data_IF_471446942897
#
_entry.id   IF_471446942897
#
_cell.length_a   1.000
_cell.length_b   1.000
_cell.length_c   1.000
_cell.angle_alpha   90.00
_cell.angle_beta   90.00
_cell.angle_gamma   90.00
#
_symmetry.space_group_name_H-M   'P 1'
#
loop_
_entity.id
_entity.type
_entity.pdbx_description
1 polymer ?
#
# COMPACT_ATOMS: atom_id res chain seq x y z
N UNK A 1 6.97 -6.36 27.37
CA UNK A 1 6.33 -5.24 28.43
C UNK A 1 4.98 -4.85 28.15
N UNK A 2 4.43 -5.11 29.19
CA UNK A 2 2.73 -3.95 28.86
C UNK A 2 2.97 -2.86 29.16
N UNK A 3 2.51 -1.54 28.10
CA UNK A 3 2.05 -0.60 28.47
C UNK A 3 0.79 -0.34 28.97
N UNK A 4 1.54 0.63 30.05
CA UNK A 4 0.22 1.21 30.94
C UNK A 4 0.23 3.00 30.67
N UNK A 5 -0.44 3.91 30.56
CA UNK A 5 -0.45 4.99 30.50
C UNK A 5 -1.96 5.50 31.36
N UNK A 6 -1.24 6.97 31.42
CA UNK A 6 -2.75 8.16 31.61
C UNK A 6 -3.71 8.37 31.14
N UNK A 7 -4.75 7.97 30.96
CA UNK A 7 -5.94 7.95 29.41
C UNK A 7 -6.10 9.59 29.39
N UNK A 8 -5.61 10.46 30.72
CA UNK A 8 -5.55 11.93 30.72
C UNK A 8 -4.48 12.61 29.20
N UNK A 9 -3.57 11.68 29.32
CA UNK A 9 -2.24 11.69 28.37
C UNK A 9 -2.39 11.06 27.20
N UNK A 10 -3.13 10.78 26.27
CA UNK A 10 -2.62 9.46 25.58
C UNK A 10 -1.49 9.34 24.95
N UNK A 11 -0.74 8.19 24.67
CA UNK A 11 0.13 7.93 23.81
C UNK A 11 -0.10 7.82 22.37
N UNK A 12 0.40 8.96 21.58
CA UNK A 12 0.18 8.93 20.33
C UNK A 12 1.15 8.34 19.70
N UNK A 13 2.50 8.16 20.24
CA UNK A 13 3.71 7.93 19.24
C UNK A 13 4.67 6.94 20.13
N UNK A 14 5.54 6.02 19.72
CA UNK A 14 5.85 5.58 20.45
C UNK A 14 7.55 4.93 19.85
N UNK A 15 8.47 5.24 20.17
CA UNK A 15 9.85 5.07 19.54
C UNK A 15 10.61 3.95 20.62
N UNK A 16 11.03 2.75 19.84
CA UNK A 16 12.00 1.89 20.53
C UNK A 16 13.37 1.89 20.33
N UNK A 17 14.50 2.23 21.11
CA UNK A 17 15.76 2.13 20.81
C UNK A 17 16.29 3.07 19.68
N UNK A 18 15.68 4.70 19.75
CA UNK A 18 15.42 4.94 18.17
C UNK A 18 16.68 5.27 17.76
N UNK A 19 18.02 5.15 18.73
CA UNK A 19 19.75 5.63 18.35
C UNK A 19 20.24 4.43 18.48
N UNK A 20 19.75 2.91 18.31
CA UNK A 20 19.98 1.97 18.06
C UNK A 20 21.21 1.73 16.77
N UNK A 21 22.85 1.53 16.87
CA UNK A 21 23.74 2.01 15.81
C UNK A 21 23.92 3.26 15.35
N UNK A 22 23.22 4.41 15.95
CA UNK A 22 23.62 5.51 15.22
C UNK A 22 25.11 5.55 15.30
N UNK A 23 25.01 6.59 14.51
CA UNK A 23 26.38 6.92 13.41
C UNK A 23 27.12 8.54 13.74
N UNK A 24 27.96 8.95 14.14
CA UNK A 24 28.42 10.38 14.19
C UNK A 24 29.01 10.84 12.90
N UNK A 25 29.33 12.42 12.60
CA UNK A 25 29.86 13.25 11.16
C UNK A 25 31.47 12.32 11.19
N UNK A 26 32.17 11.94 11.65
CA UNK A 26 33.17 10.85 11.36
C UNK A 26 33.32 9.71 10.74
N UNK A 27 32.06 9.12 10.84
CA UNK A 27 32.07 7.47 10.44
C UNK A 27 31.25 7.56 9.46
N UNK A 28 31.69 6.49 8.71
CA UNK A 28 31.11 6.23 7.24
C UNK A 28 30.51 4.66 7.07
N UNK A 29 29.89 5.04 5.99
CA UNK A 29 28.41 4.18 5.97
C UNK A 29 26.94 4.76 5.39
N UNK A 30 25.98 3.79 5.51
CA UNK A 30 24.81 4.21 5.19
C UNK A 30 23.81 3.56 5.92
N UNK A 31 22.33 4.21 5.28
CA UNK A 31 20.93 3.46 5.65
C UNK A 31 19.95 2.82 4.97
N UNK A 32 19.45 1.51 4.83
CA UNK A 32 18.60 1.36 3.92
C UNK A 32 17.48 0.94 4.41
N UNK A 33 16.65 1.55 3.39
CA UNK A 33 14.97 2.20 4.01
C UNK A 33 14.40 1.09 2.64
N UNK A 34 13.61 0.42 2.55
CA UNK A 34 12.41 -0.12 1.71
C UNK A 34 11.63 0.04 0.91
N UNK A 35 11.95 1.52 0.81
CA UNK A 35 10.84 2.37 -0.61
C UNK A 35 11.04 1.50 -2.11
N UNK A 36 10.13 0.98 -2.68
CA UNK A 36 10.09 0.46 -3.98
C UNK A 36 10.92 -0.36 -3.76
N UNK A 37 12.00 -0.42 -4.58
CA UNK A 37 13.59 -1.56 -4.46
C UNK A 37 14.02 -1.89 -3.40
N UNK A 38 14.53 -0.70 -2.85
CA UNK A 38 15.24 -0.23 -1.80
C UNK A 38 16.02 0.66 -2.36
N UNK A 39 15.77 1.75 -0.89
CA UNK A 39 16.84 3.16 -0.78
C UNK A 39 18.54 3.01 -0.08
N UNK A 40 19.13 3.42 -0.67
CA UNK A 40 20.29 3.96 0.34
C UNK A 40 20.35 5.11 0.77
N UNK A 41 20.22 5.52 2.15
CA UNK A 41 21.05 6.83 2.05
C UNK A 41 22.43 6.70 2.89
N UNK A 42 23.65 7.57 2.26
CA UNK A 42 24.76 7.52 3.09
C UNK A 42 24.97 8.27 4.41
N UNK A 43 25.60 8.15 5.08
CA UNK A 43 25.77 8.91 6.05
C UNK A 43 26.50 10.56 5.71
N UNK A 44 26.53 11.12 6.79
CA UNK A 44 26.86 12.73 6.36
C UNK A 44 26.96 13.08 4.69
N UNK A 45 25.63 12.73 4.34
CA UNK A 45 25.81 13.12 2.57
C UNK A 45 25.33 14.41 2.39
N UNK A 46 25.58 15.46 3.59
CA UNK A 46 25.04 16.96 3.02
C UNK A 46 23.71 17.50 2.84
N UNK A 47 22.87 16.82 2.74
CA UNK A 47 21.04 17.25 2.30
C UNK A 47 20.59 17.55 4.00
N UNK A 48 21.43 18.37 4.36
CA UNK A 48 21.05 18.80 5.48
C UNK A 48 19.62 19.50 5.26
N UNK A 49 19.51 20.13 4.43
CA UNK A 49 18.46 21.06 4.00
C UNK A 49 16.78 20.67 3.26
N UNK A 50 17.15 19.41 3.30
CA UNK A 50 15.89 18.19 2.80
C UNK A 50 14.90 18.14 3.62
N UNK A 51 14.11 17.64 3.65
CA UNK A 51 13.24 16.66 5.08
C UNK A 51 13.74 15.45 5.11
N UNK A 52 13.67 15.11 6.54
CA UNK A 52 14.11 13.66 7.08
C UNK A 52 13.31 12.34 5.90
N UNK A 53 14.26 11.57 5.47
CA UNK A 53 13.10 10.08 5.27
C UNK A 53 12.04 9.59 6.05
N UNK A 54 11.01 9.59 6.16
CA UNK A 54 9.21 9.10 6.37
C UNK A 54 8.58 8.25 5.80
N UNK A 55 8.20 7.11 5.87
CA UNK A 55 7.83 6.28 5.01
C UNK A 55 6.79 5.29 5.68
N UNK A 56 5.58 5.43 5.80
CA UNK A 56 4.52 4.08 6.72
C UNK A 56 4.81 2.87 5.78
N UNK A 57 4.86 1.97 6.40
CA UNK A 57 4.65 0.27 6.45
C UNK A 57 3.53 0.10 5.92
N UNK A 58 3.59 -0.19 4.50
CA UNK A 58 2.44 -0.68 3.71
C UNK A 58 1.31 0.87 3.27
N UNK A 59 2.39 1.92 3.21
CA UNK A 59 1.77 3.10 3.20
C UNK A 59 0.52 3.61 3.44
N UNK A 60 -0.56 4.63 3.39
CA UNK A 60 -1.35 4.82 4.03
C UNK A 60 -2.42 4.25 4.64
N UNK A 61 -3.21 4.80 5.78
CA UNK A 61 -4.09 4.12 6.51
C UNK A 61 -5.00 4.63 5.71
N UNK A 62 -6.02 3.89 5.33
CA UNK A 62 -7.69 4.42 4.41
C UNK A 62 -8.56 5.00 6.23
N UNK A 63 -8.36 4.49 7.08
CA UNK A 63 -9.00 4.92 8.17
C UNK A 63 -8.73 6.03 9.10
N UNK A 64 -7.55 6.55 8.67
CA UNK A 64 -7.11 8.47 8.64
C UNK A 64 -7.32 9.29 7.69
N UNK A 65 -7.75 10.30 7.90
CA UNK A 65 -7.15 11.61 7.48
C UNK A 65 -6.32 12.05 7.16
N UNK A 66 -5.97 12.54 5.83
CA UNK A 66 -4.54 13.05 5.14
C UNK A 66 -4.98 14.55 4.21
N UNK A 67 -4.08 15.19 4.78
CA UNK A 67 -3.31 16.31 3.52
C UNK A 67 -3.30 15.33 1.96
N UNK A 68 -3.43 16.28 1.19
CA UNK A 68 -2.85 16.42 -0.11
C UNK A 68 -1.78 15.70 0.01
N UNK A 69 -1.80 14.62 -0.81
CA UNK A 69 -0.09 14.26 -1.06
C UNK A 69 -0.13 13.53 -2.68
N UNK A 70 0.60 13.68 -3.83
CA UNK A 70 0.71 13.46 -4.91
C UNK A 70 1.55 12.33 -4.69
N UNK A 71 2.96 12.03 -4.26
CA UNK A 71 3.72 11.61 -4.36
C UNK A 71 3.71 10.91 -2.95
N UNK A 72 3.29 9.17 -3.18
CA UNK A 72 2.94 8.70 -1.97
C UNK A 72 4.38 7.75 -1.47
N UNK A 73 5.56 8.46 -0.79
CA UNK A 73 6.53 7.27 -0.19
C UNK A 73 5.41 6.24 0.58
N UNK A 74 5.65 4.78 0.37
CA UNK A 74 6.02 3.34 0.89
C UNK A 74 6.85 2.72 1.07
N UNK A 75 6.89 2.27 2.85
CA UNK A 75 7.68 0.73 2.60
C UNK A 75 6.94 0.11 2.38
N UNK A 76 7.39 -1.11 1.32
CA UNK A 76 7.07 -2.55 1.15
C UNK A 76 7.29 -3.57 1.59
N UNK A 77 8.21 -3.53 3.18
CA UNK A 77 8.51 -4.21 4.06
C UNK A 77 9.13 -3.43 5.45
N UNK A 78 8.76 -4.10 6.32
CA UNK A 78 8.84 -3.60 7.82
C UNK A 78 9.86 -3.89 8.09
N UNK A 79 10.99 -3.20 7.47
CA UNK A 79 12.25 -3.33 7.55
C UNK A 79 13.54 -2.09 7.57
N UNK A 80 14.34 -2.03 7.87
CA UNK A 80 15.33 -0.72 8.00
C UNK A 80 17.20 -1.09 8.25
N UNK A 81 17.75 -0.85 7.66
CA UNK A 81 19.21 -1.61 8.23
C UNK A 81 20.06 -0.47 8.33
N UNK A 82 21.16 -0.22 8.86
CA UNK A 82 22.43 0.71 8.98
C UNK A 82 23.51 -0.39 8.83
N UNK A 83 24.29 0.24 8.05
CA UNK A 83 25.73 -0.31 8.07
C UNK A 83 26.96 0.76 8.26
N UNK A 84 27.79 0.25 9.25
CA UNK A 84 28.82 1.09 9.63
C UNK A 84 29.70 0.88 8.99
N UNK A 85 30.49 1.21 7.94
CA UNK A 85 31.70 0.70 7.21
C UNK A 85 33.26 1.20 8.18
N UNK A 86 33.17 2.59 8.88
CA UNK A 86 33.81 2.64 10.16
C UNK A 86 34.47 0.95 10.66
N UNK A 87 33.33 0.80 11.56
CA UNK A 87 33.23 -0.30 12.56
C UNK A 87 33.47 -1.46 12.22
N UNK A 88 32.84 -1.82 10.70
CA UNK A 88 32.62 -3.21 10.11
C UNK A 88 31.71 -3.99 10.44
N UNK A 89 30.72 -3.06 10.67
CA UNK A 89 29.39 -3.64 11.93
C UNK A 89 28.00 -2.84 11.23
N UNK A 90 27.23 -4.21 10.86
CA UNK A 90 25.38 -3.78 10.84
C UNK A 90 24.67 -4.53 11.77
N UNK A 91 23.24 -4.33 11.56
CA UNK A 91 22.13 -4.85 12.08
C UNK A 91 20.67 -4.46 10.41
N UNK A 92 20.10 -5.26 10.39
CA UNK A 92 19.14 -5.06 10.19
C UNK A 92 18.00 -5.23 11.19
N UNK A 93 16.81 -4.56 11.25
CA UNK A 93 15.62 -3.98 12.06
C UNK A 93 14.35 -4.49 11.46
N UNK A 94 13.70 -5.31 11.69
CA UNK A 94 12.39 -5.84 11.46
C UNK A 94 11.21 -5.70 12.31
N UNK A 95 10.30 -5.12 12.33
CA UNK A 95 8.93 -4.79 12.78
C UNK A 95 8.35 -6.03 12.64
N UNK A 96 8.11 -7.13 13.31
CA UNK A 96 7.44 -8.44 13.32
C UNK A 96 6.40 -8.39 13.36
N UNK A 97 6.08 -7.68 14.73
CA UNK A 97 4.57 -7.64 15.05
C UNK A 97 4.18 -6.02 15.08
N UNK A 98 2.57 -5.55 15.09
CA UNK A 98 2.49 -3.90 14.79
C UNK A 98 2.86 -3.13 13.62
N UNK A 99 3.19 -3.93 12.69
CA UNK A 99 4.57 -3.31 11.51
C UNK A 99 3.61 -2.15 10.94
N UNK A 100 1.84 -2.34 10.76
CA UNK A 100 0.64 -1.67 9.93
C UNK A 100 0.64 -0.02 11.27
N UNK A 101 1.07 -0.61 12.33
CA UNK A 101 1.54 0.98 12.92
C UNK A 101 2.78 1.98 12.73
N UNK A 102 4.08 1.20 12.41
CA UNK A 102 5.20 1.89 12.04
C UNK A 102 5.35 2.82 10.91
N UNK A 103 6.31 3.55 11.05
CA UNK A 103 6.56 4.81 9.92
C UNK A 103 8.11 4.29 9.82
N UNK A 104 9.30 4.00 9.10
CA UNK A 104 10.19 4.12 9.20
C UNK A 104 10.75 5.31 8.82
N UNK A 105 11.61 6.06 10.01
CA UNK A 105 12.30 7.18 9.75
C UNK A 105 13.76 7.15 9.88
N UNK A 106 13.91 8.02 8.31
CA UNK A 106 16.33 8.23 8.90
C UNK A 106 16.66 9.29 8.47
N UNK A 107 17.35 9.33 9.29
CA UNK A 107 17.54 10.76 9.20
C UNK A 107 19.12 10.81 9.33
N UNK A 108 20.21 12.30 8.95
CA UNK A 108 21.72 12.33 8.72
C UNK A 108 22.01 13.20 9.79
N UNK A 109 23.85 13.38 10.22
CA UNK A 109 24.07 14.22 10.91
C UNK A 109 24.16 15.61 10.44
N UNK A 110 24.08 16.34 11.35
CA UNK A 110 24.10 17.56 11.19
C UNK A 110 22.76 18.77 10.53
N UNK A 111 21.33 17.88 10.54
CA UNK A 111 20.09 18.09 10.39
C UNK A 111 19.63 18.33 11.16
N UNK A 112 19.02 17.32 12.30
CA UNK A 112 18.08 17.61 13.67
C UNK A 112 18.68 17.52 15.10
N UNK A 113 20.00 16.88 14.59
CA UNK A 113 21.35 16.26 15.73
C UNK A 113 22.60 15.97 15.54
N UNK A 114 23.53 15.46 15.70
CA UNK A 114 24.73 14.97 15.35
C UNK A 114 24.93 13.60 14.89
N UNK A 115 23.59 12.91 14.73
CA UNK A 115 24.08 11.35 14.65
C UNK A 115 23.08 11.06 12.90
N UNK A 116 23.24 9.94 12.59
CA UNK A 116 23.13 9.10 11.64
C UNK A 116 22.42 8.18 12.12
N UNK A 117 21.06 8.16 11.64
CA UNK A 117 20.33 6.73 12.35
C UNK A 117 18.88 6.64 11.78
N UNK A 118 18.44 5.57 11.82
CA UNK A 118 17.20 4.93 11.22
C UNK A 118 16.30 3.86 12.58
N UNK A 119 14.99 4.69 12.28
CA UNK A 119 14.33 4.37 13.33
C UNK A 119 12.61 3.78 13.12
N UNK A 120 12.11 2.66 14.05
CA UNK A 120 10.68 2.75 13.60
C UNK A 120 9.97 4.08 14.49
N UNK A 121 8.66 4.59 13.83
CA UNK A 121 7.85 4.88 14.86
C UNK A 121 6.66 4.34 14.64
N UNK A 122 5.78 4.01 15.71
CA UNK A 122 4.71 3.42 16.28
C UNK A 122 3.62 4.47 16.18
N UNK A 123 2.83 4.81 15.46
CA UNK A 123 1.48 5.21 15.69
C UNK A 123 0.54 4.52 16.57
N UNK A 124 0.27 5.40 17.52
CA UNK A 124 -0.86 3.97 18.93
C UNK A 124 -1.94 4.40 18.93
N UNK A 125 -2.33 6.06 19.15
CA UNK A 125 -3.48 6.75 19.28
C UNK A 125 -3.50 7.84 18.24
N UNK A 126 -4.51 7.81 17.45
CA UNK A 126 -4.55 8.99 16.13
C UNK A 126 -5.66 10.00 16.58
N UNK A 127 -5.34 10.74 16.47
CA UNK A 127 -6.21 12.00 16.80
C UNK A 127 -6.48 12.91 15.53
N UNK A 128 -7.66 13.06 15.74
CA UNK A 128 -7.90 14.63 14.45
C UNK A 128 -9.25 15.78 15.28
N UNK A 129 -8.66 16.72 14.23
CA UNK A 129 -9.74 17.96 14.43
C UNK A 129 -11.06 17.92 14.18
N UNK A 130 -11.96 17.47 15.26
CA UNK A 130 -13.80 17.40 14.19
C UNK A 130 -14.30 19.00 14.81
N UNK A 131 -14.76 19.25 13.55
CA UNK A 131 -15.74 19.95 13.42
C UNK A 131 -17.24 20.11 14.63
N UNK A 132 -17.31 20.87 15.05
CA UNK A 132 -18.55 21.14 16.34
C UNK A 132 -19.21 21.92 16.23
N UNK A 133 -19.15 23.10 15.04
CA UNK A 133 -19.83 24.15 14.79
C UNK A 133 -19.89 24.23 12.89
N UNK A 134 -21.56 24.39 12.70
CA UNK A 134 -21.71 24.70 11.27
C UNK A 134 -21.51 26.22 10.87
N UNK A 135 -21.17 27.04 11.68
CA UNK A 135 -21.61 28.48 11.56
C UNK A 135 -19.92 29.27 12.03
N UNK A 136 -19.02 28.05 12.74
CA UNK A 136 -17.98 28.99 12.59
C UNK A 136 -16.84 27.78 13.11
N UNK A 137 -15.52 28.18 12.48
CA UNK A 137 -14.81 27.18 12.17
C UNK A 137 -14.17 26.83 13.64
N UNK A 138 -15.00 26.93 14.63
CA UNK A 138 -14.57 25.87 15.89
C UNK A 138 -14.28 23.96 15.82
N UNK A 139 -13.06 23.97 15.93
CA UNK A 139 -12.80 22.67 15.79
C UNK A 139 -12.54 22.02 17.75
N UNK A 140 -12.57 20.84 17.98
CA UNK A 140 -12.15 20.22 18.78
C UNK A 140 -10.91 18.64 18.74
N UNK A 141 -9.85 18.88 19.11
CA UNK A 141 -9.25 17.49 18.97
C UNK A 141 -9.99 16.62 20.13
N UNK A 142 -10.61 15.46 18.87
CA UNK A 142 -10.73 14.37 19.68
C UNK A 142 -9.55 13.00 19.08
N UNK A 143 -9.88 12.08 19.73
CA UNK A 143 -8.85 10.85 19.44
C UNK A 143 -9.46 9.63 19.98
N UNK A 144 -8.53 8.05 19.30
CA UNK A 144 -9.03 6.88 19.28
C UNK A 144 -9.35 6.59 21.31
N UNK A 145 -10.25 5.85 21.17
CA UNK A 145 -10.29 5.28 22.77
C UNK A 145 -9.55 4.45 23.32
N UNK A 146 -8.19 4.54 22.93
CA UNK A 146 -7.16 3.81 23.80
C UNK A 146 -5.90 3.31 22.92
N UNK A 147 -5.39 2.55 23.44
CA UNK A 147 -4.24 1.66 22.85
C UNK A 147 -5.15 0.72 21.90
N UNK A 148 -4.33 0.03 20.69
CA UNK A 148 -4.53 -0.92 19.96
C UNK A 148 -4.42 -1.95 20.45
N UNK A 149 -5.22 -2.72 20.54
CA UNK A 149 -4.71 -4.58 21.33
C UNK A 149 -4.02 -5.39 20.68
N UNK A 150 -2.48 -5.10 20.37
CA UNK A 150 -1.82 -5.42 19.24
C UNK A 150 -0.38 -5.67 20.06
N UNK A 151 0.03 -6.46 19.42
CA UNK A 151 1.96 -6.64 20.10
C UNK A 151 2.87 -5.91 19.37
N UNK A 152 3.33 -4.78 19.92
CA UNK A 152 4.56 -4.25 18.99
C UNK A 152 6.27 -5.20 19.30
N UNK A 153 6.50 -5.96 18.17
CA UNK A 153 7.70 -6.53 18.38
C UNK A 153 8.94 -5.85 17.32
N UNK A 154 9.79 -5.72 17.42
CA UNK A 154 11.26 -5.72 16.58
C UNK A 154 12.33 -6.64 16.88
N UNK A 155 12.95 -7.25 15.54
CA UNK A 155 14.06 -8.24 15.36
C UNK A 155 14.99 -7.94 15.21
N UNK A 156 15.63 -7.41 15.88
CA UNK A 156 17.45 -6.83 15.41
C UNK A 156 18.50 -8.60 14.95
N UNK A 157 18.87 -8.71 13.73
CA UNK A 157 19.46 -9.09 12.98
C UNK A 157 21.08 -8.50 12.60
N UNK A 158 22.16 -8.63 13.59
CA UNK A 158 23.30 -8.36 13.71
C UNK A 158 24.73 -8.93 12.68
N UNK A 159 25.29 -8.41 12.15
CA UNK A 159 26.24 -8.83 10.96
C UNK A 159 27.80 -8.45 10.78
N UNK A 160 28.22 -9.42 10.71
CA UNK A 160 30.13 -8.17 10.66
C UNK A 160 29.67 -7.86 9.14
N UNK A 161 29.24 -7.87 8.21
CA UNK A 161 29.26 -7.93 6.86
C UNK A 161 28.34 -6.39 6.61
N UNK A 162 29.41 -5.27 5.47
CA UNK A 162 28.38 -4.16 5.22
C UNK A 162 28.30 -3.98 4.00
N UNK A 163 28.18 -4.85 3.20
CA UNK A 163 27.45 -5.02 1.70
C UNK A 163 25.83 -5.22 1.73
N UNK A 164 25.60 -4.02 1.47
CA UNK A 164 23.73 -4.21 1.31
C UNK A 164 23.10 -5.51 0.25
N UNK A 165 24.20 -6.05 -0.47
CA UNK A 165 23.48 -7.12 -1.18
C UNK A 165 24.02 -8.87 -0.01
N UNK A 166 24.81 -8.79 0.90
CA UNK A 166 25.03 -9.71 2.01
C UNK A 166 23.66 -9.11 3.38
N UNK A 167 23.33 -7.98 3.51
CA UNK A 167 22.19 -7.41 4.68
C UNK A 167 20.79 -8.14 3.39
N UNK A 168 20.82 -7.94 1.90
CA UNK A 168 19.71 -8.42 1.51
C UNK A 168 19.78 -9.96 1.43
N UNK A 169 20.73 -11.03 1.68
CA UNK A 169 20.96 -12.52 1.78
C UNK A 169 20.12 -12.36 3.06
N UNK A 170 20.65 -11.73 4.08
CA UNK A 170 19.97 -12.11 5.40
C UNK A 170 18.83 -12.32 5.77
N UNK A 171 18.14 -10.82 5.34
CA UNK A 171 16.53 -10.38 5.36
C UNK A 171 15.85 -11.68 4.48
N UNK A 172 16.26 -12.39 2.98
CA UNK A 172 15.99 -13.36 2.64
C UNK A 172 16.00 -14.64 3.17
N UNK A 173 17.33 -14.91 4.12
CA UNK A 173 17.28 -15.73 5.27
C UNK A 173 16.33 -16.14 6.05
N UNK A 174 16.12 -14.71 6.57
CA UNK A 174 14.95 -14.14 7.70
C UNK A 174 13.54 -15.07 7.02
N UNK A 175 13.03 -14.00 5.96
CA UNK A 175 11.45 -14.51 5.09
C UNK A 175 11.50 -16.29 4.88
N UNK A 176 12.55 -16.35 4.67
CA UNK A 176 12.65 -18.09 4.54
C UNK A 176 12.45 -18.74 5.50
N UNK A 177 12.78 -18.59 6.61
CA UNK A 177 12.40 -19.06 7.62
C UNK A 177 11.18 -18.96 8.04
N UNK A 178 10.51 -17.76 8.06
CA UNK A 178 9.26 -17.40 8.92
C UNK A 178 8.09 -18.19 7.71
N UNK A 179 8.49 -17.94 6.55
CA UNK A 179 7.42 -18.81 5.28
C UNK A 179 8.27 -19.50 4.86
N UNK A 180 8.45 -20.70 5.06
CA UNK A 180 8.96 -21.44 4.57
C UNK A 180 8.48 -22.25 3.23
N UNK A 181 7.21 -21.79 2.88
CA UNK A 181 6.79 -21.64 1.22
C UNK A 181 7.23 -20.77 0.10
N UNK A 182 8.30 -19.81 0.64
CA UNK A 182 8.97 -19.06 -0.48
C UNK A 182 10.22 -19.65 -0.66
N UNK A 183 9.95 -20.78 -1.60
CA UNK A 183 10.65 -21.56 -2.08
C UNK A 183 11.52 -20.67 -3.34
N UNK A 184 12.73 -21.87 -3.84
CA UNK A 184 13.11 -21.76 -5.50
C UNK A 184 11.68 -22.17 -6.34
N UNK A 185 11.85 -21.07 -7.29
CA UNK A 185 10.81 -21.14 -8.11
C UNK A 185 11.45 -22.24 -9.56
N UNK A 186 11.16 -23.08 -9.82
CA UNK A 186 11.76 -23.61 -10.97
C UNK A 186 11.91 -23.17 -11.98
N UNK A 187 13.02 -22.98 -13.05
CA UNK A 187 12.92 -22.87 -14.59
C UNK A 187 11.56 -23.31 -15.35
N UNK A 188 11.12 -24.46 -15.21
CA UNK A 188 9.87 -25.20 -15.76
C UNK A 188 8.89 -24.49 -15.55
N UNK A 189 8.44 -23.95 -14.23
CA UNK A 189 7.43 -23.29 -13.64
C UNK A 189 7.36 -21.80 -13.79
N UNK A 190 8.16 -21.18 -14.36
CA UNK A 190 8.26 -19.73 -14.37
C UNK A 190 7.01 -19.33 -15.10
N UNK A 191 5.91 -18.80 -14.79
CA UNK A 191 5.25 -18.30 -15.47
C UNK A 191 5.01 -16.60 -15.99
N UNK A 192 4.34 -16.37 -17.19
CA UNK A 192 4.03 -15.85 -18.05
C UNK A 192 2.88 -14.41 -17.22
N UNK A 193 3.14 -13.65 -16.35
CA UNK A 193 2.04 -12.74 -16.03
C UNK A 193 1.41 -11.49 -17.13
N UNK A 194 0.12 -11.75 -17.52
CA UNK A 194 -0.33 -10.68 -18.23
C UNK A 194 -1.41 -10.34 -17.45
N UNK A 195 -1.68 -8.79 -17.44
CA UNK A 195 -2.84 -8.25 -17.39
C UNK A 195 -3.52 -7.95 -18.27
N UNK A 196 -4.92 -8.10 -18.13
CA UNK A 196 -5.76 -7.59 -19.39
C UNK A 196 -7.06 -6.98 -18.87
N UNK A 197 -7.33 -5.96 -19.28
CA UNK A 197 -8.18 -4.76 -18.84
C UNK A 197 -9.78 -5.21 -19.93
N UNK A 198 -10.75 -5.10 -19.02
CA UNK A 198 -11.90 -5.35 -19.33
C UNK A 198 -12.49 -4.14 -19.84
N UNK A 199 -12.82 -3.75 -18.68
CA UNK A 199 -13.79 -1.80 -18.98
C UNK A 199 -13.68 -1.07 -18.45
N UNK A 200 -13.78 0.51 -18.86
CA UNK A 200 -13.04 1.22 -18.49
C UNK A 200 -13.81 2.48 -18.47
N UNK A 201 -14.03 3.39 -17.78
CA UNK A 201 -14.91 4.80 -17.74
C UNK A 201 -14.68 5.76 -18.32
N UNK A 202 -15.28 6.11 -19.63
CA UNK A 202 -14.99 7.27 -20.84
C UNK A 202 -16.37 8.31 -20.49
N UNK A 203 -15.99 9.28 -20.78
CA UNK A 203 -16.95 10.41 -21.17
C UNK A 203 -17.45 10.35 -22.75
N UNK A 204 -18.72 10.12 -22.74
CA UNK A 204 -19.48 10.07 -24.19
C UNK A 204 -20.63 11.60 -23.95
N UNK A 205 -20.27 12.30 -24.72
CA UNK A 205 -21.28 13.60 -25.45
C UNK A 205 -22.66 12.93 -25.70
N UNK A 206 -23.81 12.70 -25.04
CA UNK A 206 -25.47 12.60 -25.51
C UNK A 206 -26.18 13.76 -25.12
N UNK A 207 -26.11 14.20 -26.40
CA UNK A 207 -26.83 15.46 -26.60
C UNK A 207 -26.67 16.60 -26.27
N UNK A 208 -25.40 16.77 -26.28
CA UNK A 208 -24.34 17.31 -25.66
C UNK A 208 -23.93 17.91 -24.11
N UNK A 209 -24.65 16.49 -23.54
CA UNK A 209 -24.28 16.72 -22.01
C UNK A 209 -23.03 15.25 -22.27
N UNK A 210 -22.33 15.72 -20.84
CA UNK A 210 -21.14 14.88 -20.56
C UNK A 210 -21.76 13.55 -19.43
N UNK A 211 -21.59 12.21 -20.78
CA UNK A 211 -22.39 11.04 -19.71
C UNK A 211 -21.24 9.50 -19.50
N UNK A 212 -21.10 9.72 -18.02
CA UNK A 212 -19.97 8.86 -17.99
C UNK A 212 -19.89 7.35 -18.09
N UNK A 213 -20.15 6.34 -19.25
CA UNK A 213 -20.11 4.72 -19.39
C UNK A 213 -18.63 4.11 -19.64
N UNK A 214 -19.57 2.73 -19.01
CA UNK A 214 -18.08 1.69 -19.58
C UNK A 214 -17.86 1.46 -20.69
N UNK A 215 -16.71 2.21 -21.32
CA UNK A 215 -16.06 1.50 -22.10
C UNK A 215 -15.12 0.04 -22.40
N UNK A 216 -15.60 -0.91 -23.43
CA UNK A 216 -14.58 -1.79 -23.73
C UNK A 216 -13.67 -2.09 -23.53
N UNK A 217 -12.33 -2.45 -23.85
CA UNK A 217 -11.26 -2.29 -23.94
C UNK A 217 -10.74 -3.88 -24.27
N UNK A 218 -11.02 -4.98 -23.71
CA UNK A 218 -10.70 -6.10 -24.01
C UNK A 218 -12.31 -7.49 -23.49
N UNK A 219 -12.88 -7.64 -24.41
CA UNK A 219 -14.23 -8.27 -23.83
C UNK A 219 -14.03 -9.86 -23.59
N UNK A 220 -14.95 -10.63 -22.85
CA UNK A 220 -14.77 -12.15 -22.03
C UNK A 220 -13.83 -12.87 -23.39
N UNK A 221 -14.51 -12.31 -24.64
CA UNK A 221 -14.43 -13.67 -25.48
C UNK A 221 -12.73 -13.01 -25.89
N UNK A 222 -12.49 -11.83 -26.36
CA UNK A 222 -11.36 -11.67 -26.41
C UNK A 222 -10.46 -11.98 -25.77
N UNK A 223 -10.53 -11.97 -24.10
CA UNK A 223 -9.48 -12.50 -22.87
C UNK A 223 -9.34 -13.31 -23.24
N UNK A 224 -10.47 -14.30 -23.85
CA UNK A 224 -10.12 -16.12 -24.12
C UNK A 224 -9.46 -16.57 -25.02
N UNK A 225 -9.67 -15.69 -25.95
CA UNK A 225 -8.51 -15.86 -27.55
C UNK A 225 -7.33 -15.32 -27.56
N UNK A 226 -6.84 -14.30 -26.08
CA UNK A 226 -5.62 -13.86 -26.08
C UNK A 226 -4.79 -14.59 -25.72
N UNK A 227 -5.78 -15.52 -24.42
CA UNK A 227 -4.74 -16.84 -23.41
C UNK A 227 -5.12 -18.22 -24.60
N UNK A 228 -5.81 -18.12 -25.47
CA UNK A 228 -5.84 -19.20 -26.29
C UNK A 228 -4.60 -19.18 -27.72
N UNK A 229 -4.15 -18.22 -28.04
CA UNK A 229 -2.94 -17.68 -29.18
C UNK A 229 -1.80 -17.38 -28.07
N UNK A 230 -1.77 -17.13 -27.11
CA UNK A 230 -0.13 -17.39 -26.20
C UNK A 230 -0.34 -19.00 -25.85
N UNK A 231 -0.79 -19.63 -25.65
CA UNK A 231 -0.88 -20.75 -25.62
C UNK A 231 -0.39 -21.75 -26.77
N UNK A 232 -1.13 -21.42 -27.40
CA UNK A 232 -0.59 -22.08 -29.04
C UNK A 232 0.71 -21.62 -29.59
N UNK A 233 1.45 -20.11 -28.86
CA UNK A 233 2.36 -19.83 -29.28
C UNK A 233 3.40 -20.52 -28.43
N UNK A 234 2.88 -21.58 -27.81
CA UNK A 234 3.79 -22.52 -26.70
C UNK A 234 4.35 -22.13 -25.52
N UNK A 235 3.18 -21.15 -24.31
CA UNK A 235 3.65 -20.45 -23.45
C UNK A 235 2.73 -21.53 -22.40
N UNK A 236 3.57 -22.36 -21.99
CA UNK A 236 2.61 -23.28 -21.09
C UNK A 236 2.10 -23.19 -19.78
N UNK A 237 2.77 -21.96 -19.08
CA UNK A 237 2.66 -21.33 -17.80
C UNK A 237 2.27 -19.99 -17.98
N UNK A 238 0.86 -19.94 -17.17
CA UNK A 238 0.41 -18.11 -17.66
C UNK A 238 -0.45 -17.66 -16.39
N UNK A 239 -0.13 -16.81 -15.94
CA UNK A 239 -0.84 -15.83 -14.77
C UNK A 239 -1.60 -14.98 -15.59
N UNK A 240 -2.61 -14.97 -15.65
CA UNK A 240 -3.66 -14.07 -15.75
C UNK A 240 -4.34 -13.42 -15.34
N UNK A 241 -4.48 -12.06 -14.85
CA UNK A 241 -5.07 -11.11 -14.22
C UNK A 241 -6.19 -10.19 -15.14
N UNK A 242 -7.64 -10.84 -14.78
CA UNK A 242 -8.58 -9.99 -15.67
C UNK A 242 -8.77 -8.38 -14.32
N UNK A 243 -8.99 -7.08 -14.72
CA UNK A 243 -8.74 -6.26 -14.57
C UNK A 243 -10.15 -5.48 -14.89
N UNK A 244 -11.16 -4.84 -14.28
CA UNK A 244 -12.26 -3.93 -14.30
C UNK A 244 -13.46 -4.92 -15.65
N UNK A 245 -13.41 -6.19 -15.04
CA UNK A 245 -14.55 -7.34 -15.87
C UNK A 245 -15.84 -7.18 -14.59
N UNK A 246 -16.19 -6.47 -13.93
CA UNK A 246 -17.51 -6.58 -13.62
C UNK A 246 -18.16 -4.77 -12.70
N UNK A 247 -19.45 -4.80 -12.90
CA UNK A 247 -19.72 -3.53 -12.50
C UNK A 247 -19.91 -2.42 -13.35
N UNK A 248 -18.99 -1.58 -13.15
CA UNK A 248 -18.89 -0.37 -13.80
C UNK A 248 -17.21 -0.28 -14.52
N UNK A 249 -16.60 -1.62 -14.31
CA UNK A 249 -15.42 -1.85 -14.62
C UNK A 249 -14.10 -1.59 -13.59
N UNK A 250 -12.93 -0.77 -14.06
CA UNK A 250 -11.80 -0.80 -13.11
C UNK A 250 -11.96 0.42 -11.89
N UNK A 251 -12.98 0.86 -11.90
CA UNK A 251 -13.44 1.81 -11.20
C UNK A 251 -15.04 0.96 -10.49
N UNK A 252 -14.26 0.39 -9.56
CA UNK A 252 -15.91 -0.54 -8.82
C UNK A 252 -16.45 -0.16 -8.23
N UNK A 253 -17.79 -0.22 -8.56
CA UNK A 253 -18.65 0.09 -7.20
C UNK A 253 -18.63 -1.37 -6.46
N UNK A 254 -19.43 -1.49 -5.39
CA UNK A 254 -19.66 -2.01 -4.69
C UNK A 254 -19.81 -3.76 -4.68
N UNK A 255 -18.76 -4.84 -4.63
CA UNK A 255 -18.82 -6.10 -4.57
C UNK A 255 -19.69 -6.51 -3.61
N UNK A 256 -20.81 -6.58 -3.22
CA UNK A 256 -21.49 -6.56 -2.17
C UNK A 256 -23.13 -7.09 -3.91
N UNK A 257 -23.19 -6.80 -4.75
CA UNK A 257 -23.73 -7.20 -5.94
C UNK A 257 -22.98 -7.20 -6.81
N UNK A 258 -22.28 -8.52 -7.53
CA UNK A 258 -21.43 -8.55 -8.73
C UNK A 258 -22.57 -8.71 -10.08
N UNK A 259 -21.67 -7.77 -10.76
CA UNK A 259 -23.00 -8.22 -12.00
C UNK A 259 -21.88 -8.17 -13.13
N UNK A 260 -22.08 -8.57 -14.30
CA UNK A 260 -21.00 -8.85 -15.33
C UNK A 260 -21.10 -7.69 -16.54
N UNK A 261 -20.32 -6.86 -16.92
CA UNK A 261 -20.60 -5.41 -17.56
C UNK A 261 -20.79 -6.19 -19.04
N UNK A 262 -22.19 -5.24 -19.18
CA UNK A 262 -22.66 -5.88 -20.39
C UNK A 262 -21.95 -5.99 -21.58
N UNK A 263 -21.19 -4.39 -21.94
CA UNK A 263 -20.44 -4.48 -23.00
C UNK A 263 -19.19 -5.36 -22.96
N UNK A 264 -18.86 -5.90 -22.42
CA UNK A 264 -18.01 -7.08 -21.99
C UNK A 264 -18.38 -8.83 -22.68
N UNK A 265 -19.31 -8.63 -22.92
CA UNK A 265 -20.06 -9.63 -23.50
C UNK A 265 -21.40 -10.23 -22.37
N UNK A 266 -21.68 -11.54 -22.56
CA UNK A 266 -22.94 -12.30 -21.43
C UNK A 266 -22.03 -12.63 -20.39
N UNK A 267 -22.84 -13.26 -19.30
CA UNK A 267 -22.13 -14.16 -18.42
C UNK A 267 -21.67 -15.62 -18.88
N UNK A 268 -22.55 -16.10 -19.77
CA UNK A 268 -22.04 -17.33 -20.37
C UNK A 268 -20.48 -17.14 -21.13
N UNK A 269 -20.30 -16.41 -22.03
CA UNK A 269 -18.86 -15.58 -21.91
C UNK A 269 -18.08 -15.21 -20.87
N UNK A 270 -18.01 -14.69 -20.12
CA UNK A 270 -17.55 -15.08 -19.06
C UNK A 270 -17.14 -16.61 -18.21
N UNK A 271 -17.91 -17.27 -18.08
CA UNK A 271 -18.34 -18.74 -17.83
C UNK A 271 -17.20 -19.50 -18.77
N UNK A 272 -17.52 -19.11 -20.28
CA UNK A 272 -16.43 -19.76 -20.96
C UNK A 272 -15.05 -19.41 -20.71
N UNK A 273 -14.51 -18.50 -20.48
CA UNK A 273 -13.29 -17.98 -20.23
C UNK A 273 -12.80 -18.21 -19.29
N UNK A 274 -13.71 -18.42 -18.17
CA UNK A 274 -13.17 -19.02 -16.50
C UNK A 274 -12.73 -20.82 -16.63
N UNK A 275 -14.20 -21.25 -17.25
CA UNK A 275 -14.37 -22.50 -17.33
C UNK A 275 -12.82 -23.40 -18.66
N UNK A 276 -12.17 -22.30 -19.40
CA UNK A 276 -11.21 -22.48 -20.33
C UNK A 276 -9.98 -22.57 -19.81
N UNK A 277 -9.86 -21.14 -18.93
CA UNK A 277 -8.45 -21.31 -17.69
C UNK A 277 -8.64 -22.53 -17.04
N UNK A 278 -9.60 -22.82 -16.08
CA UNK A 278 -9.86 -24.00 -15.13
C UNK A 278 -8.99 -25.31 -16.10
N UNK A 279 -9.88 -25.63 -16.88
CA UNK A 279 -9.43 -26.97 -17.55
C UNK A 279 -8.12 -27.21 -18.27
N UNK A 280 -7.29 -25.47 -18.70
CA UNK A 280 -5.72 -25.57 -19.17
C UNK A 280 -4.65 -25.59 -18.08
N UNK A 281 -3.90 -26.72 -18.60
CA UNK A 281 -2.92 -26.98 -17.18
C UNK A 281 -1.90 -26.14 -17.45
N UNK A 282 -1.32 -25.22 -16.60
CA UNK A 282 -0.16 -24.35 -16.23
C UNK A 282 -1.22 -22.87 -16.43
N UNK A 283 -2.58 -22.60 -16.63
CA UNK A 283 -3.11 -21.64 -16.69
C UNK A 283 -3.62 -21.02 -15.34
N UNK A 284 -3.64 -20.02 -14.77
CA UNK A 284 -4.43 -19.84 -13.91
C UNK A 284 -4.96 -17.85 -14.01
N UNK A 285 -6.50 -17.76 -14.20
CA UNK A 285 -7.17 -16.37 -14.01
C UNK A 285 -7.52 -16.09 -13.23
N UNK A 286 -7.11 -14.88 -12.46
CA UNK A 286 -7.24 -14.11 -11.33
C UNK A 286 -8.07 -12.93 -11.95
N UNK A 287 -9.83 -13.26 -11.30
CA UNK A 287 -10.68 -11.47 -11.62
C UNK A 287 -9.83 -10.84 -10.32
N UNK A 288 -9.83 -10.03 -10.81
CA UNK A 288 -9.88 -8.61 -10.18
C UNK A 288 -10.90 -8.11 -9.79
N UNK A 289 -10.49 -7.76 -8.06
CA UNK A 289 -11.95 -6.82 -7.14
C UNK A 289 -11.06 -6.47 -6.00
N UNK A 290 -11.81 -5.18 -5.90
CA UNK A 290 -11.57 -4.03 -4.75
C UNK A 290 -12.55 -4.44 -3.57
N UNK A 291 -11.95 -4.83 -2.32
CA UNK A 291 -12.44 -5.09 -1.47
C UNK A 291 -12.61 -4.09 -0.49
N UNK A 292 -11.36 -3.12 -0.39
CA UNK A 292 -11.19 -2.08 0.85
C UNK A 292 -11.83 -0.73 0.30
N UNK A 293 -12.35 -0.45 -0.53
CA UNK A 293 -13.22 0.75 -1.00
C UNK A 293 -14.09 0.56 -1.94
N UNK A 294 -14.68 1.48 -2.17
CA UNK A 294 -15.78 1.60 -3.08
C UNK A 294 -16.11 2.93 -3.96
N UNK A 295 -15.81 2.66 -5.27
CA UNK A 295 -15.59 3.77 -5.95
C UNK A 295 -17.71 4.51 -6.50
N UNK A 296 -17.61 5.48 -5.58
CA UNK A 296 -18.86 6.26 -6.11
C UNK A 296 -20.08 5.29 -4.46
N UNK A 297 -20.73 6.26 -4.31
CA UNK A 297 -22.07 6.27 -3.60
C UNK A 297 -23.42 6.26 -4.74
N UNK A 298 -24.09 4.96 -5.43
CA UNK A 298 -24.56 4.85 -6.89
C UNK A 298 -26.00 4.43 -6.17
N UNK A 299 -27.11 4.82 -6.14
CA UNK A 299 -28.29 4.90 -5.84
C UNK A 299 -28.56 3.18 -6.50
N UNK A 300 -29.08 2.31 -5.37
CA UNK A 300 -29.59 1.02 -5.55
C UNK A 300 -28.52 0.01 -6.08
N UNK A 301 -27.57 0.39 -5.35
CA UNK A 301 -25.76 -0.52 -5.90
C UNK A 301 -25.31 -1.46 -4.43
N UNK A 302 -26.26 -0.97 -3.85
CA UNK A 302 -26.31 -1.96 -1.70
C UNK A 302 -25.30 -1.49 -1.38
N UNK A 303 -24.57 0.03 -1.95
CA UNK A 303 -23.91 0.84 -0.44
C UNK A 303 -24.43 2.23 -0.37
N UNK A 304 -24.24 2.57 0.56
CA UNK A 304 -24.42 3.69 1.23
C UNK A 304 -23.38 4.35 2.37
N UNK A 305 -22.54 5.65 1.23
CA UNK A 305 -21.97 6.16 2.25
C UNK A 305 -21.50 6.42 4.02
N UNK A 306 -22.99 7.06 4.10
CA UNK A 306 -23.01 7.40 4.99
C UNK A 306 -23.42 6.07 5.75
N UNK A 307 -24.14 4.86 6.04
CA UNK A 307 -23.89 3.71 6.53
C UNK A 307 -23.17 2.90 6.62
N UNK A 308 -22.33 2.75 5.62
CA UNK A 308 -21.65 1.20 5.07
C UNK A 308 -20.31 1.87 5.03
N UNK A 309 -19.58 3.32 4.59
CA UNK A 309 -18.04 3.87 4.86
C UNK A 309 -17.86 3.52 6.30
N UNK A 310 -16.12 3.60 6.58
CA UNK A 310 -15.65 3.84 7.69
C UNK A 310 -15.95 5.09 8.03
N UNK A 311 -15.58 5.18 9.04
CA UNK A 311 -15.48 6.86 9.85
C UNK A 311 -14.24 7.05 10.12
N UNK A 312 -13.52 8.50 10.02
CA UNK A 312 -12.48 8.91 10.83
C UNK A 312 -12.75 8.97 12.07
N UNK A 313 -11.72 9.20 12.76
CA UNK A 313 -12.00 9.80 14.13
C UNK A 313 -12.67 11.32 14.57
N UNK A 314 -12.81 12.16 13.71
CA UNK A 314 -13.86 13.08 13.45
C UNK A 314 -15.08 12.89 13.22
N UNK A 315 -15.31 11.27 12.86
CA UNK A 315 -16.56 10.97 12.72
C UNK A 315 -17.66 11.05 10.97
N UNK A 316 -16.82 11.94 10.23
CA UNK A 316 -16.41 12.48 8.77
C UNK A 316 -16.38 10.94 8.31
N UNK A 317 -17.26 10.53 6.86
CA UNK A 317 -16.53 9.99 6.46
C UNK A 317 -15.49 9.37 6.00
N UNK A 318 -14.91 8.09 5.90
CA UNK A 318 -13.55 8.04 5.28
C UNK A 318 -13.82 7.83 3.61
N UNK A 319 -13.40 9.60 3.20
CA UNK A 319 -13.69 9.64 1.88
C UNK A 319 -12.28 9.77 1.82
N UNK A 320 -11.82 8.90 0.40
CA UNK A 320 -10.59 8.59 -0.70
C UNK A 320 -10.06 9.04 -2.06
N UNK A 321 -9.74 10.65 -1.00
CA UNK A 321 -9.61 11.65 -2.62
C UNK A 321 -8.81 11.47 -3.48
N UNK A 322 -8.64 11.40 -4.95
CA UNK A 322 -8.03 11.38 -5.88
C UNK A 322 -7.28 12.61 -6.35
N UNK A 323 -6.16 13.19 -5.84
CA UNK A 323 -5.59 14.28 -6.23
C UNK A 323 -4.83 14.22 -7.83
N UNK A 324 -5.16 15.75 -8.41
CA UNK A 324 -4.71 16.20 -9.60
C UNK A 324 -3.41 16.59 -9.74
N UNK A 325 -2.12 15.89 -10.16
CA UNK A 325 -0.87 15.83 -10.18
C UNK A 325 -0.61 17.55 -10.67
N UNK A 326 -1.34 17.97 -11.37
CA UNK A 326 -0.80 19.23 -12.01
C UNK A 326 -1.72 20.75 -11.03
N UNK A 327 -2.72 19.91 -10.46
CA UNK A 327 -3.53 21.21 -9.60
C UNK A 327 -2.97 21.25 -8.03
N UNK A 328 -2.77 19.97 -8.00
CA UNK A 328 -2.27 19.73 -6.18
C UNK A 328 -3.41 19.99 -5.50
N UNK A 329 -4.95 19.83 -6.41
CA UNK A 329 -5.99 19.53 -5.68
C UNK A 329 -7.09 18.58 -5.51
N UNK A 330 -7.92 18.20 -4.23
CA UNK A 330 -8.69 16.79 -4.52
C UNK A 330 -9.97 17.25 -6.28
N UNK A 331 -9.47 15.64 -7.03
CA UNK A 331 -10.56 15.87 -7.83
C UNK A 331 -12.16 15.09 -7.26
N UNK A 332 -12.90 16.12 -7.31
CA UNK A 332 -13.55 16.06 -7.17
C UNK A 332 -15.17 14.89 -7.89
N UNK A 333 -14.81 15.08 -8.95
CA UNK A 333 -15.42 13.79 -9.58
C UNK A 333 -14.95 12.31 -9.40
N UNK A 334 -14.10 11.81 -8.50
CA UNK A 334 -13.49 10.69 -8.54
C UNK A 334 -13.64 10.42 -6.74
N UNK A 335 -14.30 10.23 -6.07
CA UNK A 335 -14.43 10.03 -4.34
C UNK A 335 -14.56 8.08 -4.43
N UNK A 336 -13.80 8.17 -3.47
CA UNK A 336 -13.67 5.79 -3.28
C UNK A 336 -14.25 6.62 -2.05
N UNK A 337 -14.88 5.56 -1.51
CA UNK A 337 -14.78 4.87 -0.13
C UNK A 337 -14.44 4.22 0.39
N UNK A 338 -13.75 4.09 1.78
CA UNK A 338 -12.82 2.89 3.05
C UNK A 338 -14.56 2.39 3.85
#
# INVERSE_FOLDING_TARGET
KEISYNEDYPIVKLQVLPYMGASNVDEKGYMIVPEGTGGKINFNNGKTGQQRYQSDVYGWDYGQARTTIVDETKSNFPLLAIANETTQSSFLCVAEEGSSYATVQADISGKNNGYNYGTFIYSLIHGENMDVSTKSDTTVRVYEDGLPNETLSQRYIFSDKTDYSDLAKEYRGYLQKKYPSLGKVGSDKQALAVEMIGAVDDTEHILGYPVVRSQSLTSYTQAKSILEDLQKAGIGNINAKYTGWFNTGVKQTSAAKVKTVGRLGSSSDLEDLTAYADKTNGMQLYLNGTFNYVYKDKWFDGFSSTRNAAKFVSREECELYNWDPITYQANDDYTDYH
#
